data_IF_524906977125
#
_entry.id   IF_524906977125
#
_cell.length_a   1.000
_cell.length_b   1.000
_cell.length_c   1.000
_cell.angle_alpha   90.00
_cell.angle_beta   90.00
_cell.angle_gamma   90.00
#
_symmetry.space_group_name_H-M   'P 1'
#
loop_
_entity.id
_entity.type
_entity.pdbx_description
1 polymer ?
#
# COMPACT_ATOMS: atom_id res chain seq x y z
N UNK A 1 6.94 -10.95 -17.97
CA UNK A 1 6.85 -10.31 -19.24
C UNK A 1 5.39 -9.80 -19.30
N UNK A 2 5.10 -8.75 -19.40
CA UNK A 2 3.75 -8.32 -19.40
C UNK A 2 3.27 -6.89 -18.35
N UNK A 3 4.63 -6.29 -17.74
CA UNK A 3 3.55 -5.14 -16.91
C UNK A 3 4.88 -3.81 -17.66
N UNK A 4 2.91 -2.91 -17.75
CA UNK A 4 3.40 -1.94 -18.60
C UNK A 4 3.99 -1.11 -17.30
N UNK A 5 4.87 -1.18 -16.57
CA UNK A 5 5.02 -0.69 -15.31
C UNK A 5 6.54 -0.15 -15.51
N UNK A 6 7.58 0.73 -15.06
CA UNK A 6 8.76 1.09 -15.23
C UNK A 6 8.81 0.62 -13.85
N UNK A 7 10.58 -0.17 -13.64
CA UNK A 7 11.29 -0.23 -12.60
C UNK A 7 10.68 -0.09 -11.58
N UNK A 8 10.59 1.24 -11.04
CA UNK A 8 10.28 2.25 -9.69
C UNK A 8 9.05 1.74 -9.40
N UNK A 9 7.97 1.76 -10.54
CA UNK A 9 6.57 1.19 -10.37
C UNK A 9 6.58 -0.17 -10.03
N UNK A 10 7.31 -0.63 -10.67
CA UNK A 10 7.54 -2.31 -10.40
C UNK A 10 8.25 -2.55 -9.18
N UNK A 11 8.74 -1.75 -8.26
CA UNK A 11 9.23 -2.07 -7.15
C UNK A 11 8.23 -1.84 -5.66
N UNK A 12 7.90 -0.71 -6.07
CA UNK A 12 6.57 -0.28 -5.62
C UNK A 12 5.40 -1.55 -5.50
N UNK A 13 4.94 -1.86 -6.54
CA UNK A 13 4.10 -2.67 -6.95
C UNK A 13 4.83 -4.14 -5.94
N UNK A 14 5.58 -4.47 -6.15
CA UNK A 14 6.26 -5.90 -5.43
C UNK A 14 6.33 -5.27 -4.07
N UNK A 15 6.42 -4.46 -3.41
CA UNK A 15 6.56 -4.01 -1.84
C UNK A 15 5.00 -3.84 -1.49
N UNK A 16 4.11 -3.74 -1.95
CA UNK A 16 2.63 -3.85 -2.02
C UNK A 16 2.10 -5.25 -1.88
N UNK A 17 2.63 -6.10 -2.70
CA UNK A 17 1.91 -7.19 -2.73
C UNK A 17 3.08 -8.57 -1.30
N UNK A 18 3.81 -7.93 -1.30
CA UNK A 18 4.70 -8.47 0.24
C UNK A 18 3.22 -8.21 1.50
N UNK A 19 2.75 -7.42 1.35
CA UNK A 19 1.15 -6.95 2.56
C UNK A 19 0.20 -7.38 2.02
N UNK A 20 0.12 -8.14 0.99
CA UNK A 20 -1.46 -8.65 0.70
C UNK A 20 -1.56 -10.05 1.20
N UNK A 21 -2.17 -9.95 2.79
CA UNK A 21 -2.54 -10.72 3.19
C UNK A 21 -4.35 -11.13 3.00
N UNK A 22 -4.86 -11.91 3.36
CA UNK A 22 -6.37 -12.67 2.88
C UNK A 22 -6.25 -12.98 4.42
N UNK A 23 -6.49 -12.43 5.41
CA UNK A 23 -6.97 -12.93 6.39
C UNK A 23 -8.54 -12.91 7.21
N UNK A 24 -8.76 -13.65 8.16
CA UNK A 24 -9.73 -14.04 8.70
C UNK A 24 -10.50 -12.47 9.60
N UNK A 25 -11.56 -12.41 9.35
CA UNK A 25 -12.19 -11.27 10.59
C UNK A 25 -11.79 -11.69 11.65
N UNK A 26 -12.17 -12.65 12.21
CA UNK A 26 -11.27 -12.90 13.99
C UNK A 26 -9.97 -12.37 14.33
N UNK A 27 -9.03 -12.29 13.03
CA UNK A 27 -7.59 -12.04 13.49
C UNK A 27 -7.61 -10.57 12.95
N UNK A 28 -8.17 -9.86 12.61
CA UNK A 28 -8.51 -8.43 12.44
C UNK A 28 -9.13 -7.99 13.72
N UNK A 29 -9.87 -8.32 14.29
CA UNK A 29 -10.39 -8.26 15.51
C UNK A 29 -9.84 -8.04 16.70
N UNK A 30 -8.53 -9.23 16.74
CA UNK A 30 -7.92 -9.72 17.75
C UNK A 30 -6.57 -8.19 17.75
N UNK A 31 -6.37 -7.92 16.22
CA UNK A 31 -5.33 -7.24 15.72
C UNK A 31 -5.78 -5.39 16.61
N UNK A 32 -6.70 -5.67 16.25
CA UNK A 32 -7.41 -3.69 16.62
C UNK A 32 -7.65 -3.81 18.13
N UNK A 33 -7.92 -4.45 18.75
CA UNK A 33 -7.73 -5.09 20.44
C UNK A 33 -6.30 -4.64 20.62
N UNK A 34 -5.22 -5.24 19.93
CA UNK A 34 -3.86 -5.24 20.79
C UNK A 34 -3.55 -3.52 19.86
N UNK A 35 -4.13 -2.89 19.29
CA UNK A 35 -3.82 -1.04 18.66
C UNK A 35 -2.84 -1.36 17.55
N UNK A 36 -2.79 -2.69 16.64
CA UNK A 36 -2.26 -2.65 15.83
C UNK A 36 -3.22 -2.45 14.48
N UNK A 37 -2.41 -1.60 13.17
CA UNK A 37 -3.18 -1.43 12.46
C UNK A 37 -3.32 -2.44 10.86
N UNK A 38 -4.20 -2.32 10.55
CA UNK A 38 -4.45 -3.26 9.42
C UNK A 38 -3.39 -2.98 8.55
N UNK A 39 -2.74 -4.12 7.88
CA UNK A 39 -1.42 -4.20 6.96
C UNK A 39 -2.32 -3.44 5.34
N UNK A 40 -3.23 -3.44 5.15
CA UNK A 40 -3.78 -2.19 4.26
C UNK A 40 -3.64 -0.57 4.68
N UNK A 41 -4.25 -0.13 5.97
CA UNK A 41 -3.59 1.05 6.26
C UNK A 41 -2.14 1.12 6.84
N UNK A 42 -1.16 0.31 6.59
CA UNK A 42 0.07 0.36 7.15
C UNK A 42 0.79 0.87 5.82
N UNK A 43 0.47 0.09 4.95
CA UNK A 43 0.99 -0.07 3.66
C UNK A 43 0.41 1.50 3.35
N UNK A 44 -0.72 1.62 3.02
CA UNK A 44 -0.83 3.25 2.37
C UNK A 44 -0.54 4.44 3.12
N UNK A 45 -0.26 3.92 4.74
CA UNK A 45 0.78 5.23 5.17
C UNK A 45 1.78 5.22 4.80
N UNK A 46 2.51 4.08 4.62
CA UNK A 46 3.95 4.08 4.38
C UNK A 46 3.93 4.81 3.23
N UNK A 47 3.24 4.24 2.30
CA UNK A 47 3.51 4.58 0.83
C UNK A 47 3.01 6.48 0.65
N UNK A 48 2.42 6.57 1.33
CA UNK A 48 1.99 8.19 1.32
C UNK A 48 2.99 9.10 1.85
N UNK A 49 3.68 8.78 2.68
CA UNK A 49 5.29 9.45 3.47
C UNK A 49 6.21 9.25 2.14
N UNK A 50 6.18 8.20 1.45
CA UNK A 50 7.51 8.57 0.21
C UNK A 50 6.97 9.29 -0.66
N UNK A 51 7.82 10.39 -1.41
CA UNK A 51 7.83 11.44 -2.05
C UNK A 51 8.43 11.08 -3.22
N UNK A 52 9.24 9.44 -3.49
CA UNK A 52 9.31 8.79 -4.52
C UNK A 52 8.16 8.15 -4.98
N UNK A 53 7.35 7.62 -4.27
CA UNK A 53 6.01 6.83 -5.04
C UNK A 53 4.97 7.04 -5.43
N UNK A 54 4.78 8.82 -4.84
CA UNK A 54 3.94 9.73 -5.92
C UNK A 54 4.87 10.44 -6.41
N UNK A 55 5.81 10.43 -7.19
CA UNK A 55 6.61 10.66 -8.29
C UNK A 55 6.59 9.38 -9.40
N UNK A 56 6.57 8.39 -8.81
CA UNK A 56 6.93 7.42 -9.66
C UNK A 56 5.34 6.69 -10.45
N UNK A 57 4.35 7.17 -9.68
CA UNK A 57 2.96 7.12 -9.91
C UNK A 57 2.26 8.13 -10.61
N UNK A 58 3.04 9.48 -10.34
CA UNK A 58 2.74 10.89 -11.22
C UNK A 58 1.15 11.03 -10.33
N UNK A 59 1.20 10.61 -9.29
CA UNK A 59 0.30 11.17 -8.14
C UNK A 59 -0.01 12.83 -7.78
N UNK A 60 -1.18 13.12 -8.23
CA UNK A 60 -1.70 14.80 -7.85
C UNK A 60 -1.49 14.77 -5.88
N UNK A 61 -1.23 16.02 -5.40
CA UNK A 61 -1.02 16.21 -3.97
C UNK A 61 -2.47 16.05 -3.61
N UNK A 62 -3.68 16.51 -4.71
CA UNK A 62 -5.01 16.60 -4.19
C UNK A 62 -6.35 14.97 -4.75
N UNK A 63 -5.26 14.00 -4.97
CA UNK A 63 -5.83 12.61 -5.22
C UNK A 63 -6.12 11.78 -4.06
N UNK A 64 -7.56 11.60 -3.48
CA UNK A 64 -7.41 10.63 -2.64
C UNK A 64 -8.00 8.87 -3.33
N UNK A 65 -7.47 8.98 -4.51
CA UNK A 65 -7.96 8.16 -5.68
C UNK A 65 -6.42 7.36 -5.78
N UNK A 66 -5.28 7.63 -5.20
CA UNK A 66 -3.74 7.15 -4.83
C UNK A 66 -3.44 5.84 -3.87
N UNK A 67 -5.06 5.46 -3.53
CA UNK A 67 -5.34 4.60 -1.76
C UNK A 67 -6.90 4.08 -2.21
N UNK A 68 -7.57 4.19 -3.23
CA UNK A 68 -8.87 3.28 -3.40
C UNK A 68 -9.09 2.03 -4.69
#
# INVERSE_FOLDING_TARGET
PGTYYTSAQTFFLAYAQTQCYQRDGLFEVVRTQLGTYDEQIALNTALNHMPEFAQAFQCTPKQDKCFD
#
